data_IF_528404469460
#
_entry.id   IF_528404469460
#
_cell.length_a   1.000
_cell.length_b   1.000
_cell.length_c   1.000
_cell.angle_alpha   90.00
_cell.angle_beta   90.00
_cell.angle_gamma   90.00
#
_symmetry.space_group_name_H-M   'P 1'
#
loop_
_entity.id
_entity.type
_entity.pdbx_description
1 polymer ?
#
# COMPACT_ATOMS: atom_id res chain seq x y z
N UNK A 1 -15.66 -31.88 -3.91
CA UNK A 1 -15.86 -30.81 -2.96
C UNK A 1 -16.62 -29.65 -2.19
N UNK A 2 -17.24 -29.37 -1.45
CA UNK A 2 -18.99 -28.37 -1.65
C UNK A 2 -18.06 -27.06 -2.01
N UNK A 3 -19.36 -26.76 -3.11
CA UNK A 3 -19.19 -25.18 -3.00
C UNK A 3 -19.76 -24.35 -2.81
N UNK A 4 -19.35 -23.37 -1.77
CA UNK A 4 -19.59 -22.77 -0.82
C UNK A 4 -21.23 -21.73 -1.00
N UNK A 5 -21.10 -21.56 -2.15
CA UNK A 5 -22.85 -21.49 -2.57
C UNK A 5 -23.84 -21.48 -2.58
N UNK A 6 -23.91 -22.82 -2.06
CA UNK A 6 -25.29 -23.43 -2.02
C UNK A 6 -25.91 -24.04 -0.49
N UNK A 7 -25.10 -24.23 0.11
CA UNK A 7 -25.21 -24.68 1.67
C UNK A 7 -24.53 -24.11 2.70
N UNK A 8 -24.25 -22.71 2.52
CA UNK A 8 -23.80 -22.04 3.77
C UNK A 8 -24.40 -20.71 3.99
N UNK A 9 -24.71 -20.81 5.23
CA UNK A 9 -25.39 -19.53 5.82
C UNK A 9 -24.64 -18.49 5.50
N UNK A 10 -25.30 -16.93 5.22
CA UNK A 10 -24.65 -15.87 4.61
C UNK A 10 -23.78 -15.20 5.79
N UNK A 11 -24.05 -15.41 6.96
CA UNK A 11 -23.47 -14.67 7.92
C UNK A 11 -21.99 -15.26 8.11
N UNK A 12 -21.45 -16.78 7.54
CA UNK A 12 -20.66 -17.12 7.64
C UNK A 12 -19.83 -16.93 6.37
N UNK A 13 -20.30 -16.29 5.50
CA UNK A 13 -19.42 -15.98 4.33
C UNK A 13 -19.04 -14.95 4.21
N UNK A 14 -20.34 -13.70 5.11
CA UNK A 14 -19.69 -12.73 5.53
C UNK A 14 -18.72 -12.49 6.40
N UNK A 15 -18.47 -13.42 7.64
CA UNK A 15 -17.26 -13.52 8.41
C UNK A 15 -15.97 -14.22 7.43
N UNK A 16 -16.02 -14.97 6.67
CA UNK A 16 -14.93 -15.32 5.97
C UNK A 16 -14.48 -14.27 4.81
N UNK A 17 -15.28 -13.64 4.17
CA UNK A 17 -14.81 -12.31 3.65
C UNK A 17 -14.12 -11.20 4.35
N UNK A 18 -14.97 -10.83 5.57
CA UNK A 18 -14.52 -9.78 6.48
C UNK A 18 -12.98 -10.21 7.03
N UNK A 19 -12.61 -11.91 6.97
CA UNK A 19 -10.92 -12.08 7.52
C UNK A 19 -10.19 -12.40 6.35
N UNK A 20 -10.80 -12.09 5.57
CA UNK A 20 -9.63 -11.68 3.99
C UNK A 20 -9.21 -10.30 4.03
N UNK A 21 -10.35 -9.40 3.84
CA UNK A 21 -10.51 -8.31 4.06
C UNK A 21 -9.44 -7.26 5.34
N UNK A 22 -9.73 -7.68 6.56
CA UNK A 22 -8.66 -7.60 7.51
C UNK A 22 -7.19 -8.23 7.34
N UNK A 23 -6.99 -9.20 6.81
CA UNK A 23 -5.65 -10.15 6.54
C UNK A 23 -5.10 -9.10 5.41
N UNK A 24 -5.89 -8.95 4.18
CA UNK A 24 -5.30 -7.66 3.16
C UNK A 24 -4.64 -6.16 4.27
N UNK A 25 -5.62 -5.69 4.53
CA UNK A 25 -5.06 -4.95 5.43
C UNK A 25 -3.80 -5.07 5.96
N UNK A 26 -3.85 -5.90 6.99
CA UNK A 26 -2.66 -6.44 7.16
C UNK A 26 -1.57 -6.16 6.89
N UNK A 27 -1.51 -6.86 5.66
CA UNK A 27 -0.74 -7.65 4.67
C UNK A 27 0.32 -5.77 3.91
N UNK A 28 -0.79 -5.10 3.57
CA UNK A 28 -0.82 -3.53 2.85
C UNK A 28 -0.56 -2.65 3.70
N UNK A 29 -1.11 -3.39 5.34
CA UNK A 29 -0.02 -2.32 6.07
C UNK A 29 2.00 -2.40 6.65
N UNK A 30 1.96 -3.91 6.51
CA UNK A 30 3.28 -4.43 6.85
C UNK A 30 3.92 -4.30 5.27
N UNK A 31 3.64 -4.17 4.07
CA UNK A 31 4.06 -3.75 2.78
C UNK A 31 4.00 -1.95 3.06
N UNK A 32 3.49 -0.94 3.17
CA UNK A 32 3.86 0.28 3.70
C UNK A 32 4.60 0.71 4.77
N UNK A 33 4.63 -0.20 5.93
CA UNK A 33 5.81 -0.05 6.61
C UNK A 33 7.49 -0.11 6.02
N UNK A 34 7.05 -1.75 5.37
CA UNK A 34 8.33 -1.77 4.63
C UNK A 34 9.01 -0.99 3.32
N UNK A 35 7.59 -0.07 2.65
CA UNK A 35 8.14 0.53 1.57
C UNK A 35 8.85 1.96 1.75
N UNK A 36 8.08 2.46 3.31
CA UNK A 36 8.66 4.05 3.94
C UNK A 36 10.40 3.24 4.43
N UNK A 37 10.08 2.19 5.24
CA UNK A 37 11.58 2.08 5.50
C UNK A 37 12.61 1.75 4.12
N UNK A 38 12.17 1.30 3.14
CA UNK A 38 13.01 0.74 2.12
C UNK A 38 13.39 2.72 1.24
N UNK A 39 12.03 3.35 1.35
CA UNK A 39 12.82 4.54 0.80
C UNK A 39 13.92 5.16 1.27
N UNK A 40 13.64 5.14 2.89
CA UNK A 40 14.85 5.63 3.93
C UNK A 40 16.17 5.16 3.63
N UNK A 41 16.38 3.78 3.14
CA UNK A 41 17.37 3.08 2.93
C UNK A 41 17.67 3.34 1.05
N UNK A 42 16.74 3.64 0.18
CA UNK A 42 17.31 3.87 -1.07
C UNK A 42 17.45 4.90 -1.47
N UNK A 43 16.30 5.87 -0.65
CA UNK A 43 16.54 7.74 -0.88
C UNK A 43 17.52 8.08 -0.18
N UNK A 44 18.87 7.82 0.16
CA UNK A 44 19.87 8.82 1.06
C UNK A 44 19.63 9.80 1.02
N UNK A 45 19.36 10.64 0.16
CA UNK A 45 19.27 11.95 0.30
C UNK A 45 18.44 12.57 1.69
N UNK A 46 17.35 11.86 2.33
CA UNK A 46 16.55 12.22 2.71
C UNK A 46 16.26 11.45 4.44
N UNK A 47 16.44 11.54 5.60
CA UNK A 47 16.21 10.92 6.51
C UNK A 47 14.41 10.56 7.23
N UNK A 48 13.66 10.36 6.54
CA UNK A 48 12.42 10.09 6.57
C UNK A 48 11.78 9.84 7.82
N UNK A 49 12.45 9.02 8.68
CA UNK A 49 12.13 8.41 9.73
C UNK A 49 12.64 9.20 11.14
N UNK A 50 13.47 10.06 11.30
CA UNK A 50 13.83 11.11 12.08
C UNK A 50 12.80 12.08 11.65
N UNK A 51 12.75 13.06 10.57
CA UNK A 51 12.11 14.42 9.95
C UNK A 51 10.79 13.85 10.37
N UNK A 52 10.48 12.70 9.90
CA UNK A 52 8.65 12.92 10.59
C UNK A 52 8.47 13.03 12.07
N UNK A 53 9.16 12.62 12.54
CA UNK A 53 9.12 12.73 14.35
C UNK A 53 9.24 14.43 14.99
N UNK A 54 10.20 15.21 14.21
CA UNK A 54 10.00 16.07 14.53
C UNK A 54 9.26 17.05 14.65
N UNK A 55 7.97 17.10 13.38
CA UNK A 55 6.62 17.76 13.74
C UNK A 55 5.63 16.98 14.00
N UNK A 56 4.63 17.60 14.82
CA UNK A 56 3.20 17.08 14.88
C UNK A 56 2.27 17.13 13.15
N UNK A 57 2.74 17.86 12.64
CA UNK A 57 2.38 18.29 11.33
C UNK A 57 3.04 16.94 10.09
N UNK A 58 3.97 16.66 10.30
CA UNK A 58 4.72 15.55 9.78
C UNK A 58 3.96 14.49 10.19
N UNK A 59 4.06 14.19 10.91
CA UNK A 59 3.54 12.90 12.08
C UNK A 59 2.00 12.46 11.35
N UNK A 60 1.14 14.34 11.47
CA UNK A 60 -0.48 13.93 10.88
C UNK A 60 -0.14 13.80 9.49
N UNK A 61 0.88 14.50 8.19
CA UNK A 61 0.67 14.09 7.07
C UNK A 61 0.96 12.27 7.17
N UNK A 62 1.90 11.56 7.62
CA UNK A 62 2.34 10.29 7.64
C UNK A 62 1.07 9.09 7.70
N UNK A 63 0.28 9.79 9.14
CA UNK A 63 -1.12 9.33 9.66
C UNK A 63 -2.42 9.42 8.13
N UNK A 64 -2.51 10.49 7.80
CA UNK A 64 -3.16 10.54 7.22
C UNK A 64 -3.19 9.77 5.21
N UNK A 65 -1.59 9.69 5.08
CA UNK A 65 -1.43 9.11 4.13
C UNK A 65 -1.60 7.51 4.40
N UNK A 66 -1.38 7.18 5.02
CA UNK A 66 -1.76 5.83 5.75
C UNK A 66 -2.89 5.44 5.92
N UNK A 67 -3.94 6.49 6.24
CA UNK A 67 -5.53 5.98 6.06
C UNK A 67 -5.82 6.31 4.63
N UNK A 68 -5.71 6.85 4.25
CA UNK A 68 -6.03 6.88 2.40
C UNK A 68 -5.61 5.27 2.02
N UNK A 69 -3.92 4.96 2.18
CA UNK A 69 -3.82 3.95 1.65
C UNK A 69 -4.61 2.46 2.07
N UNK A 70 -4.73 2.64 3.56
CA UNK A 70 -5.57 1.66 4.13
C UNK A 70 -7.32 1.71 3.84
N UNK A 71 -6.89 2.56 3.30
CA UNK A 71 -8.97 3.22 2.65
C UNK A 71 -9.04 2.29 0.92
N UNK A 72 -8.00 3.02 0.28
CA UNK A 72 -7.85 2.31 -0.74
C UNK A 72 -7.63 0.13 -1.15
N UNK A 73 -7.01 -0.35 -0.04
CA UNK A 73 -6.72 -1.30 -0.01
C UNK A 73 -7.95 -1.84 0.42
N UNK A 74 -8.79 -1.41 1.91
CA UNK A 74 -10.47 -1.60 2.11
C UNK A 74 -11.50 -1.73 0.88
N UNK A 75 -11.15 -0.74 0.09
CA UNK A 75 -11.84 -0.55 -0.70
C UNK A 75 -11.57 -1.85 -2.75
N UNK A 76 -10.59 -1.91 -2.66
CA UNK A 76 -9.64 -2.49 -3.64
C UNK A 76 -11.12 -4.00 -3.05
N UNK A 77 -9.92 -4.77 -2.39
CA UNK A 77 -10.81 -5.93 -1.87
C UNK A 77 -12.61 -5.93 -1.89
N UNK A 78 -12.98 -5.22 -1.57
CA UNK A 78 -14.51 -4.81 -1.20
C UNK A 78 -14.85 -4.89 -2.66
N UNK A 79 -14.60 -4.40 -3.40
CA UNK A 79 -15.12 -4.48 -4.58
C UNK A 79 -14.40 -4.90 -5.50
N UNK A 80 -13.49 -5.79 -5.57
CA UNK A 80 -12.87 -7.06 -6.37
C UNK A 80 -14.72 -8.22 -6.31
N UNK A 81 -14.95 -8.22 -7.29
CA UNK A 81 -15.84 -9.21 -7.61
C UNK A 81 -15.21 -10.81 -7.77
N UNK A 82 -15.25 -11.34 -6.51
CA UNK A 82 -14.38 -12.31 -5.92
C UNK A 82 -16.39 -13.34 -5.53
N UNK A 83 -16.83 -14.39 -6.56
CA UNK A 83 -17.44 -15.72 -6.23
C UNK A 83 -16.83 -16.30 -5.35
N UNK A 84 -17.65 -16.39 -4.00
CA UNK A 84 -17.44 -17.10 -3.18
C UNK A 84 -17.18 -18.41 -3.47
N UNK A 85 -17.08 -19.17 -4.70
CA UNK A 85 -17.70 -20.52 -4.96
C UNK A 85 -16.05 -21.70 -4.89
N UNK A 86 -15.13 -20.73 -4.56
CA UNK A 86 -13.59 -22.10 -4.41
C UNK A 86 -13.63 -22.30 -2.60
N UNK A 87 -13.06 -23.20 -2.23
CA UNK A 87 -13.15 -23.94 -0.86
C UNK A 87 -12.26 -22.42 0.32
N UNK A 88 -13.23 -22.98 1.18
CA UNK A 88 -12.28 -21.70 2.07
C UNK A 88 -10.98 -20.93 2.16
N UNK A 89 -10.34 -22.67 2.34
CA UNK A 89 -8.73 -21.95 2.29
C UNK A 89 -7.97 -21.34 0.79
N UNK A 90 -8.74 -21.56 -0.13
CA UNK A 90 -8.26 -21.19 -1.46
C UNK A 90 -8.94 -19.53 -1.93
N UNK A 91 -10.18 -19.17 -0.97
CA UNK A 91 -10.63 -17.82 -0.98
C UNK A 91 -9.66 -16.80 -0.20
N UNK A 92 -8.92 -17.37 0.88
CA UNK A 92 -8.18 -16.55 1.70
C UNK A 92 -7.04 -16.36 1.38
N UNK A 93 -6.51 -17.14 1.44
CA UNK A 93 -5.24 -17.69 0.39
C UNK A 93 -4.96 -17.74 -0.95
N UNK A 94 -5.17 -17.15 -1.85
CA UNK A 94 -5.51 -16.97 -3.31
C UNK A 94 -3.93 -16.12 -3.93
N UNK A 95 -3.28 -17.52 -4.10
CA UNK A 95 -1.47 -17.11 -4.10
C UNK A 95 -1.13 -16.11 -5.34
N UNK A 96 -2.26 -16.28 -6.33
CA UNK A 96 -2.20 -15.23 -7.98
C UNK A 96 -2.38 -13.74 -7.53
N UNK A 97 -3.83 -13.62 -6.14
CA UNK A 97 -4.08 -12.42 -6.02
C UNK A 97 -3.14 -11.58 -4.92
N UNK A 98 -2.13 -12.36 -3.87
CA UNK A 98 -1.25 -12.22 -3.21
C UNK A 98 0.43 -11.95 -4.11
N UNK A 99 0.32 -12.75 -5.06
CA UNK A 99 1.91 -12.64 -5.88
C UNK A 99 1.46 -11.45 -6.67
N UNK A 100 0.48 -10.69 -7.53
CA UNK A 100 0.05 -9.88 -7.88
C UNK A 100 0.12 -8.29 -6.91
N UNK A 101 -0.33 -8.64 -5.91
CA UNK A 101 -0.13 -7.44 -4.85
C UNK A 101 1.51 -6.85 -4.59
N UNK A 102 1.84 -7.96 -4.19
CA UNK A 102 3.37 -8.05 -3.55
C UNK A 102 4.48 -7.60 -5.23
N UNK A 103 4.10 -8.21 -6.11
CA UNK A 103 5.14 -7.89 -7.14
C UNK A 103 4.68 -6.37 -7.74
N UNK A 104 3.33 -6.02 -7.25
CA UNK A 104 3.24 -4.66 -7.90
C UNK A 104 3.01 -3.53 -7.05
N UNK A 105 3.32 -4.02 -5.97
CA UNK A 105 4.06 -2.96 -4.79
C UNK A 105 5.73 -3.01 -4.97
N UNK A 106 6.42 -4.08 -5.27
CA UNK A 106 7.61 -3.99 -5.62
C UNK A 106 8.37 -3.17 -6.87
N UNK A 107 7.42 -3.52 -7.96
CA UNK A 107 7.34 -2.18 -9.03
C UNK A 107 7.23 -0.76 -8.67
N UNK A 108 6.40 -0.60 -8.06
CA UNK A 108 6.19 0.80 -7.42
C UNK A 108 6.87 1.28 -6.95
N UNK A 109 7.27 0.57 -5.79
CA UNK A 109 8.31 0.89 -4.72
C UNK A 109 10.08 1.84 -5.60
N UNK A 110 10.38 0.62 -6.68
CA UNK A 110 11.54 0.41 -7.08
C UNK A 110 11.31 1.51 -8.29
N UNK A 111 9.58 1.71 -8.96
CA UNK A 111 9.56 3.00 -9.63
C UNK A 111 9.89 4.34 -8.75
N UNK A 112 8.74 4.74 -8.01
CA UNK A 112 8.94 5.94 -7.51
C UNK A 112 10.10 5.95 -6.80
N UNK A 113 11.32 4.94 -6.09
CA UNK A 113 12.52 5.64 -6.18
C UNK A 113 13.10 5.73 -7.56
N UNK A 114 13.21 5.05 -8.39
CA UNK A 114 13.67 6.10 -9.62
C UNK A 114 13.15 6.97 -10.19
N UNK A 115 12.05 7.21 -10.02
CA UNK A 115 11.80 8.86 -10.74
C UNK A 115 11.96 9.70 -9.84
N UNK A 116 12.37 9.39 -8.52
CA UNK A 116 12.55 10.20 -7.58
C UNK A 116 13.94 10.90 -8.17
N UNK A 117 15.43 9.69 -8.55
CA UNK A 117 16.42 10.33 -8.74
C UNK A 117 16.68 10.53 -10.19
N UNK A 118 15.92 10.05 -11.00
CA UNK A 118 15.64 10.92 -12.60
C UNK A 118 14.83 12.13 -12.73
N UNK A 119 13.89 12.57 -11.30
CA UNK A 119 13.50 13.81 -11.76
C UNK A 119 14.85 14.91 -10.97
N UNK A 120 14.83 14.01 -9.81
CA UNK A 120 16.17 15.00 -9.23
C UNK A 120 17.44 15.44 -10.43
N UNK A 121 17.67 14.87 -10.77
CA UNK A 121 19.08 14.93 -12.21
C UNK A 121 18.30 15.40 -13.23
N UNK A 122 17.02 15.72 -13.70
CA UNK A 122 16.49 16.63 -14.54
C UNK A 122 16.37 17.70 -14.66
N UNK A 123 15.78 18.28 -13.20
CA UNK A 123 15.62 20.02 -12.65
C UNK A 123 16.53 19.97 -11.46
N UNK A 124 17.91 20.29 -12.16
CA UNK A 124 19.25 20.45 -11.25
C UNK A 124 18.48 22.00 -10.59
N UNK A 125 17.88 22.99 -10.89
CA UNK A 125 17.46 23.95 -9.97
C UNK A 125 16.45 23.78 -9.02
N UNK A 126 15.76 22.69 -8.73
CA UNK A 126 15.17 22.26 -7.75
C UNK A 126 15.52 20.65 -7.33
N UNK A 127 16.49 20.93 -6.17
CA UNK A 127 17.32 19.91 -5.70
C UNK A 127 16.36 19.76 -4.47
N UNK A 128 16.10 18.11 -4.96
CA UNK A 128 14.83 16.86 -3.93
C UNK A 128 15.57 17.04 -3.04
N UNK A 129 16.58 17.05 -2.69
CA UNK A 129 17.46 16.29 -1.23
C UNK A 129 17.14 17.54 -0.70
N UNK A 130 16.55 18.93 -0.52
CA UNK A 130 16.36 20.06 0.12
C UNK A 130 15.23 19.02 1.17
N UNK A 131 14.34 18.46 0.22
CA UNK A 131 13.39 17.71 1.43
C UNK A 131 13.75 17.55 3.04
N UNK A 132 14.81 17.45 2.73
CA UNK A 132 15.37 16.71 4.43
C UNK A 132 15.80 18.10 4.95
N UNK A 133 15.70 19.38 4.66
CA UNK A 133 15.47 20.55 5.44
C UNK A 133 14.62 20.91 6.11
N UNK A 134 13.10 20.68 6.30
CA UNK A 134 12.01 20.97 6.48
C UNK A 134 11.39 19.51 6.80
N UNK A 135 10.83 19.15 8.02
CA UNK A 135 10.23 17.91 8.26
C UNK A 135 8.84 18.26 7.95
N UNK A 136 8.07 18.96 7.58
CA UNK A 136 6.71 18.72 6.81
C UNK A 136 6.65 18.73 5.68
N UNK A 137 7.94 18.81 4.54
CA UNK A 137 8.40 18.58 3.23
C UNK A 137 8.62 17.02 3.36
N UNK A 138 9.51 16.71 4.23
CA UNK A 138 9.74 15.27 4.49
C UNK A 138 8.50 14.27 4.58
N UNK A 139 7.26 14.52 5.83
CA UNK A 139 5.99 14.22 5.63
C UNK A 139 4.93 14.06 4.61
N UNK A 140 5.10 15.31 3.78
CA UNK A 140 4.44 15.52 2.70
C UNK A 140 4.66 14.39 1.80
N UNK A 141 6.34 14.28 1.20
CA UNK A 141 6.85 13.48 0.57
C UNK A 141 6.34 12.02 0.74
N UNK A 142 6.68 11.28 1.93
CA UNK A 142 5.68 10.27 2.57
C UNK A 142 4.51 10.07 2.15
N UNK A 143 3.43 10.79 2.62
CA UNK A 143 1.98 10.92 2.43
C UNK A 143 1.98 11.08 1.06
N UNK A 144 3.22 11.35 0.03
CA UNK A 144 2.77 11.32 -1.28
C UNK A 144 3.31 9.60 -1.71
N UNK A 145 4.01 9.18 -1.30
CA UNK A 145 4.30 7.81 -1.33
C UNK A 145 3.13 7.20 -1.31
N UNK A 146 2.69 7.28 0.29
CA UNK A 146 1.54 6.00 0.63
C UNK A 146 0.38 6.47 0.23
N UNK A 147 -0.04 7.35 -0.36
CA UNK A 147 -1.34 7.61 -1.49
C UNK A 147 -1.02 6.35 -2.93
N UNK A 148 0.68 6.79 -3.58
CA UNK A 148 0.57 6.39 -4.64
C UNK A 148 0.84 4.38 -4.32
N UNK A 149 1.47 4.32 -3.15
CA UNK A 149 1.45 2.68 -3.10
C UNK A 149 -0.41 2.20 -3.07
N UNK A 150 -1.23 2.78 -2.36
CA UNK A 150 -2.61 2.74 -1.76
C UNK A 150 -2.87 2.61 -3.35
N UNK A 151 -2.79 3.33 -4.28
CA UNK A 151 -3.50 3.50 -5.61
C UNK A 151 -2.86 2.07 -6.61
N UNK A 152 -1.61 1.62 -6.61
CA UNK A 152 -1.34 0.85 -7.11
C UNK A 152 -1.67 -0.42 -6.33
N UNK A 153 -1.61 -0.69 -5.13
CA UNK A 153 -2.16 -1.93 -4.35
C UNK A 153 -3.55 -2.20 -4.35
N UNK A 154 -4.32 -1.14 -4.72
CA UNK A 154 -6.20 -0.85 -5.07
C UNK A 154 -6.63 -1.58 -6.44
N UNK A 155 -5.35 -1.18 -7.26
CA UNK A 155 -5.33 -1.76 -9.02
C UNK A 155 -5.11 -3.17 -8.88
N UNK A 156 -4.05 -3.43 -7.91
CA UNK A 156 -4.04 -4.71 -8.02
C UNK A 156 -5.26 -5.65 -7.26
N UNK A 157 -5.76 -5.25 -6.37
CA UNK A 157 -6.84 -5.77 -6.22
C UNK A 157 -8.01 -5.97 -6.90
N UNK A 158 -8.36 -5.23 -8.04
CA UNK A 158 -9.67 -4.62 -8.61
C UNK A 158 -9.00 -5.05 -9.93
N UNK A 159 -8.10 -4.82 -10.18
CA UNK A 159 -7.36 -5.58 -12.03
C UNK A 159 -7.88 -7.08 -12.20
N UNK A 160 -8.68 -7.20 -13.36
CA UNK A 160 -8.78 -8.64 -13.98
C UNK A 160 -7.44 -9.22 -14.55
N UNK A 161 -7.87 -10.15 -14.02
CA UNK A 161 -6.76 -11.19 -14.30
C UNK A 161 -7.09 -12.87 -15.63
#
# INVERSE_FOLDING_TARGET
>A
MPELGLGVPFWVIVLIWLAKVVLLVVVSALLAWLGVRAMDALIRQVDYHERIRESPMAIGLFIAGFFILIGLVIHGAITALTAVTAPIVWYIFDFRTWGILAVSFVISLLLGVALFYVVDKLTPNIPFGRINENPVAAGLHVFGYLVFFGLILHAALTGPL
#
